data_IF_900485790512
#
_entry.id   IF_900485790512
#
_cell.length_a   1.000
_cell.length_b   1.000
_cell.length_c   1.000
_cell.angle_alpha   90.00
_cell.angle_beta   90.00
_cell.angle_gamma   90.00
#
_symmetry.space_group_name_H-M   'P 1'
#
loop_
_entity.id
_entity.type
_entity.pdbx_description
1 polymer ?
#
# COMPACT_ATOMS: atom_id res chain seq x y z
N UNK A 1 19.98 0.68 -7.12
CA UNK A 1 19.44 1.83 -8.13
C UNK A 1 19.82 1.19 -9.23
N UNK A 2 18.38 1.93 -9.98
CA UNK A 2 18.58 1.44 -11.91
C UNK A 2 19.62 1.68 -12.32
N UNK A 3 19.96 0.48 -13.46
CA UNK A 3 21.29 0.98 -14.43
C UNK A 3 21.07 1.57 -15.33
N UNK A 4 19.68 2.12 -15.98
CA UNK A 4 19.42 2.80 -16.38
C UNK A 4 18.23 3.56 -16.48
N UNK A 5 18.14 5.02 -16.47
CA UNK A 5 16.88 6.04 -16.05
C UNK A 5 16.14 6.48 -16.77
N UNK A 6 14.80 6.10 -17.01
CA UNK A 6 14.27 6.80 -18.34
C UNK A 6 14.37 8.31 -18.52
N UNK A 7 14.47 8.44 -19.56
CA UNK A 7 14.78 9.83 -20.18
C UNK A 7 13.68 10.94 -19.83
N UNK A 8 12.73 10.68 -19.74
CA UNK A 8 11.29 11.26 -19.20
C UNK A 8 10.55 10.49 -18.27
N UNK A 9 9.84 11.54 -17.39
CA UNK A 9 8.26 10.88 -16.73
C UNK A 9 7.35 11.93 -16.50
N UNK A 10 6.42 11.26 -17.21
CA UNK A 10 5.11 11.58 -17.19
C UNK A 10 4.31 11.78 -15.91
N UNK A 11 3.55 12.58 -15.43
CA UNK A 11 2.66 12.42 -14.46
C UNK A 11 1.39 12.98 -14.01
N UNK A 12 0.56 12.09 -13.55
CA UNK A 12 -0.38 12.92 -12.92
C UNK A 12 -0.81 12.92 -11.54
N UNK A 13 -1.40 14.05 -11.45
CA UNK A 13 -1.76 14.26 -9.63
C UNK A 13 -0.62 14.71 -8.43
N UNK A 14 -0.34 14.33 -7.32
CA UNK A 14 0.38 14.76 -6.05
C UNK A 14 1.27 14.12 -6.30
N UNK A 15 2.80 15.10 -6.82
CA UNK A 15 4.07 15.22 -6.29
C UNK A 15 4.90 14.41 -5.16
N UNK A 16 3.95 15.52 -4.27
CA UNK A 16 4.56 15.53 -2.75
C UNK A 16 4.64 13.71 -2.35
N UNK A 17 4.05 13.02 -3.16
CA UNK A 17 4.00 11.39 -2.22
C UNK A 17 5.78 11.61 -2.58
N UNK A 18 6.14 11.77 -3.75
CA UNK A 18 7.32 11.31 -3.76
C UNK A 18 8.19 11.51 -2.63
N UNK A 19 8.40 12.62 -1.91
CA UNK A 19 8.99 13.05 -1.05
C UNK A 19 8.52 11.68 1.12
N UNK A 20 7.58 11.02 0.70
CA UNK A 20 7.54 10.36 1.76
C UNK A 20 8.26 8.83 1.55
N UNK A 21 8.47 7.79 2.63
CA UNK A 21 8.93 6.85 2.46
C UNK A 21 8.25 6.27 1.65
N UNK A 22 8.95 4.90 0.85
CA UNK A 22 7.49 4.63 -0.22
C UNK A 22 8.06 2.64 -0.15
N UNK A 23 7.29 1.74 -0.38
CA UNK A 23 7.32 0.33 -0.20
C UNK A 23 6.09 0.33 -1.77
N UNK A 24 7.22 -0.83 -2.71
CA UNK A 24 7.14 -1.38 -3.71
C UNK A 24 5.81 -2.58 -2.81
N UNK A 25 4.49 -2.81 -3.10
CA UNK A 25 3.75 -3.89 -3.38
C UNK A 25 3.29 -4.47 -4.87
N UNK A 26 3.75 -5.68 -5.12
CA UNK A 26 3.21 -6.08 -6.29
C UNK A 26 3.30 -7.65 -6.15
N UNK A 27 2.37 -8.25 -6.66
CA UNK A 27 1.47 -9.50 -6.71
C UNK A 27 0.94 -10.10 -8.03
N UNK A 28 0.56 -11.69 -7.87
CA UNK A 28 -0.46 -12.06 -8.57
C UNK A 28 -1.84 -11.09 -9.11
N UNK A 29 -1.88 -11.65 -10.84
CA UNK A 29 -3.07 -10.76 -11.25
C UNK A 29 -4.49 -11.76 -10.90
N UNK A 30 -4.15 -13.09 -9.87
CA UNK A 30 -5.33 -13.49 -9.73
C UNK A 30 -4.73 -14.39 -8.85
N UNK A 31 -5.13 -13.96 -7.34
CA UNK A 31 -5.01 -13.90 -5.83
C UNK A 31 -6.14 -14.86 -5.35
N UNK A 32 -5.20 -15.47 -4.54
CA UNK A 32 -6.23 -15.88 -3.06
C UNK A 32 -7.35 -15.16 -2.38
N UNK A 33 -8.22 -15.01 -1.66
CA UNK A 33 -9.11 -14.75 -0.36
C UNK A 33 -8.28 -14.55 0.67
N UNK A 34 -6.94 -15.12 1.07
CA UNK A 34 -6.25 -14.92 1.94
C UNK A 34 -5.24 -13.67 1.54
N UNK A 35 -4.41 -13.94 -0.07
CA UNK A 35 -3.31 -12.60 -0.36
C UNK A 35 -4.32 -11.67 -0.60
N UNK A 36 -5.75 -11.25 -0.93
CA UNK A 36 -6.56 -10.02 -1.04
C UNK A 36 -6.77 -9.64 0.30
N UNK A 37 -6.95 -10.19 1.39
CA UNK A 37 -7.28 -9.58 2.86
C UNK A 37 -5.73 -8.57 3.17
N UNK A 38 -5.32 -9.83 3.14
CA UNK A 38 -3.62 -9.49 3.88
C UNK A 38 -2.86 -8.35 3.27
N UNK A 39 -2.90 -8.77 1.78
CA UNK A 39 -2.57 -7.29 0.85
C UNK A 39 -3.20 -6.45 1.06
N UNK A 40 -4.37 -5.96 1.38
CA UNK A 40 -5.45 -4.67 1.47
C UNK A 40 -4.78 -4.32 2.86
N UNK A 41 -4.87 -4.75 4.08
CA UNK A 41 -4.53 -4.88 5.57
C UNK A 41 -3.31 -4.02 5.50
N UNK A 42 -2.23 -4.95 4.99
CA UNK A 42 -0.54 -4.62 4.96
C UNK A 42 -0.59 -3.05 4.50
N UNK A 43 -1.16 -2.76 2.81
CA UNK A 43 -1.30 -1.29 2.57
C UNK A 43 -1.66 -0.37 3.97
N UNK A 44 -2.82 -0.72 4.21
CA UNK A 44 -3.45 -0.03 4.80
C UNK A 44 -2.50 0.31 5.87
N UNK A 45 -2.09 -0.49 6.92
CA UNK A 45 -1.28 -0.53 7.89
C UNK A 45 0.24 0.64 7.64
N UNK A 46 0.94 0.53 6.41
CA UNK A 46 1.49 1.45 6.16
C UNK A 46 1.17 2.83 5.80
N UNK A 47 0.18 3.24 4.61
CA UNK A 47 -0.67 4.10 4.57
C UNK A 47 -0.74 4.79 6.00
N UNK A 48 -1.19 4.10 7.08
CA UNK A 48 -1.45 4.91 8.21
C UNK A 48 -0.64 5.59 9.26
N UNK A 49 1.17 4.73 8.33
CA UNK A 49 2.50 5.77 9.31
C UNK A 49 2.99 6.38 7.77
N UNK A 50 2.30 7.11 7.24
CA UNK A 50 3.03 8.17 6.03
C UNK A 50 3.47 7.21 5.16
N UNK A 51 3.67 6.23 5.25
CA UNK A 51 4.44 5.34 4.01
C UNK A 51 3.29 5.47 2.46
N UNK A 52 4.10 5.87 1.26
CA UNK A 52 3.39 5.45 0.18
C UNK A 52 3.27 4.25 -0.53
N UNK A 53 2.18 3.76 -0.94
CA UNK A 53 2.44 2.59 -1.51
C UNK A 53 2.72 2.71 -2.93
N UNK A 54 3.82 1.78 -3.63
CA UNK A 54 4.07 1.94 -5.00
C UNK A 54 3.48 0.62 -5.72
N UNK A 55 2.48 0.58 -6.71
CA UNK A 55 2.45 -0.48 -7.49
C UNK A 55 2.27 -0.47 -9.11
N UNK A 56 1.55 -1.11 -9.77
CA UNK A 56 1.50 -1.08 -11.26
C UNK A 56 0.16 -0.83 -11.66
N UNK A 57 -0.73 -0.44 -10.81
CA UNK A 57 -2.19 -0.64 -10.92
C UNK A 57 -2.54 -1.59 -12.20
N UNK A 58 -2.23 -3.09 -12.13
CA UNK A 58 -2.38 -4.17 -13.06
C UNK A 58 -3.81 -4.32 -11.50
N UNK A 59 -4.05 -5.26 -12.35
CA UNK A 59 -5.12 -6.24 -12.03
C UNK A 59 -4.71 -7.49 -10.37
N UNK A 60 -5.79 -8.00 -9.77
CA UNK A 60 -5.25 -9.00 -8.44
C UNK A 60 -4.33 -7.63 -7.72
N UNK A 61 -3.05 -8.08 -7.52
CA UNK A 61 -2.46 -7.59 -6.17
C UNK A 61 -2.31 -6.50 -6.03
N UNK A 62 -1.78 -5.65 -7.37
CA UNK A 62 -1.35 -4.34 -7.40
C UNK A 62 -2.73 -3.66 -7.10
N UNK A 63 -3.60 -3.69 -7.42
CA UNK A 63 -5.86 -3.36 -7.49
C UNK A 63 -5.97 -3.09 -5.77
N UNK A 64 -5.41 -4.22 -4.89
CA UNK A 64 -5.45 -4.78 -3.61
C UNK A 64 -5.18 -3.45 -2.80
N UNK A 65 -3.69 -3.67 -3.27
CA UNK A 65 -2.50 -3.14 -2.55
C UNK A 65 -3.01 -0.89 -2.70
N UNK A 66 -3.31 -0.80 -3.86
CA UNK A 66 -3.43 0.65 -4.13
C UNK A 66 -4.57 0.94 -3.27
N UNK A 67 -6.05 0.04 -3.04
CA UNK A 67 -7.19 0.16 -2.60
C UNK A 67 -7.00 0.10 -0.97
N UNK A 68 -5.95 -0.58 -0.77
CA UNK A 68 -5.48 -0.86 0.87
C UNK A 68 -5.31 0.60 1.49
N UNK A 69 -4.13 1.58 0.62
CA UNK A 69 -3.03 2.29 1.26
C UNK A 69 -4.34 3.82 0.78
N UNK A 70 -5.06 3.89 0.27
CA UNK A 70 -6.17 5.10 -0.07
C UNK A 70 -5.54 5.77 -1.59
N UNK A 71 -6.37 6.07 -1.93
CA UNK A 71 -6.15 7.13 -3.14
C UNK A 71 -4.66 7.79 -2.92
N UNK A 72 -4.72 9.15 -2.00
CA UNK A 72 -4.35 9.73 -1.32
C UNK A 72 -2.68 9.67 -0.78
N UNK A 73 -2.53 7.91 -0.40
CA UNK A 73 -1.25 7.33 -0.49
C UNK A 73 -0.68 6.62 -1.00
N UNK A 74 -0.73 6.85 -2.59
CA UNK A 74 -0.47 5.27 -3.49
C UNK A 74 0.25 6.52 -4.17
N UNK A 75 1.02 5.76 -4.98
CA UNK A 75 1.51 6.03 -6.54
C UNK A 75 1.62 4.55 -7.33
N UNK A 76 0.50 4.89 -8.55
CA UNK A 76 0.80 3.89 -9.93
C UNK A 76 1.51 4.29 -10.69
N UNK A 77 2.53 3.17 -11.12
CA UNK A 77 3.63 3.39 -12.11
C UNK A 77 2.82 2.52 -13.43
N UNK A 78 2.11 3.08 -14.32
CA UNK A 78 1.53 2.56 -15.76
C UNK A 78 2.21 2.48 -16.84
N UNK A 79 1.85 1.10 -17.37
CA UNK A 79 2.78 0.80 -18.71
C UNK A 79 2.72 1.06 -19.85
N UNK A 80 1.77 2.32 -20.04
CA UNK A 80 0.64 2.65 -20.93
C UNK A 80 1.28 4.49 -20.35
N UNK A 81 0.53 5.63 -21.75
CA UNK A 81 0.47 6.45 -21.96
C UNK A 81 -0.41 7.21 -20.70
N UNK A 82 -0.08 8.07 -20.38
CA UNK A 82 -0.85 8.64 -19.71
C UNK A 82 -2.30 8.96 -19.55
N UNK A 83 -2.86 9.17 -21.04
CA UNK A 83 -3.75 9.32 -21.27
C UNK A 83 -5.29 8.16 -21.39
N UNK A 84 -4.37 6.94 -21.32
CA UNK A 84 -5.24 5.60 -21.15
C UNK A 84 -5.40 5.09 -19.81
N UNK A 85 -6.71 4.51 -19.18
CA UNK A 85 -6.75 4.10 -18.29
C UNK A 85 -6.23 2.78 -18.63
N UNK A 86 -5.33 2.19 -18.35
CA UNK A 86 -5.09 0.60 -17.90
C UNK A 86 -4.87 -0.07 -17.33
N UNK A 87 -5.69 -1.63 -16.91
CA UNK A 87 -6.55 -2.25 -17.32
C UNK A 87 -8.23 -1.82 -17.18
N UNK A 88 -9.14 -1.59 -18.06
CA UNK A 88 -10.54 -1.16 -18.18
C UNK A 88 -10.75 -0.95 -17.11
N UNK A 89 -10.95 -2.36 -16.28
CA UNK A 89 -11.53 -2.93 -15.12
C UNK A 89 -10.84 -2.01 -14.08
N UNK A 90 -9.90 -1.95 -13.69
CA UNK A 90 -9.17 -0.48 -12.82
C UNK A 90 -9.01 0.80 -13.15
N UNK A 91 -10.24 1.18 -13.87
CA UNK A 91 -10.54 2.44 -14.74
C UNK A 91 -11.16 3.41 -13.51
N UNK A 92 -11.61 3.08 -12.87
CA UNK A 92 -11.97 4.15 -11.47
C UNK A 92 -10.96 3.57 -10.80
N UNK A 93 -10.81 2.98 -10.05
CA UNK A 93 -9.33 2.85 -9.10
C UNK A 93 -8.50 4.11 -10.16
N UNK A 94 -7.87 3.99 -10.80
CA UNK A 94 -6.69 4.37 -11.65
C UNK A 94 -7.33 6.22 -11.57
N UNK A 95 -8.25 6.49 -12.23
CA UNK A 95 -9.02 8.06 -12.18
C UNK A 95 -8.88 8.56 -10.78
N UNK A 96 -9.41 7.71 -9.58
CA UNK A 96 -9.53 8.15 -8.35
C UNK A 96 -7.77 8.95 -7.60
N UNK A 97 -6.60 7.49 -8.27
CA UNK A 97 -5.34 7.75 -7.77
C UNK A 97 -4.81 9.16 -8.71
N UNK A 98 -5.43 9.32 -9.76
CA UNK A 98 -5.14 10.62 -10.90
C UNK A 98 -5.59 12.04 -10.28
N UNK A 99 -6.68 11.80 -9.51
CA UNK A 99 -6.95 12.81 -8.84
C UNK A 99 -6.32 13.17 -7.39
N UNK A 100 -6.11 11.97 -6.55
CA UNK A 100 -6.13 12.24 -5.17
C UNK A 100 -4.03 11.63 -4.91
N UNK A 101 -3.98 10.91 -5.54
CA UNK A 101 -2.50 10.26 -5.44
C UNK A 101 -1.15 10.80 -6.54
N UNK A 102 -0.47 9.93 -6.83
CA UNK A 102 -0.24 10.36 -8.38
C UNK A 102 -0.03 8.90 -9.20
N UNK A 103 0.09 9.39 -10.48
CA UNK A 103 0.09 8.31 -11.90
C UNK A 103 1.36 8.91 -12.07
N UNK A 104 2.63 7.51 -12.44
CA UNK A 104 3.78 7.80 -13.51
C UNK A 104 3.84 7.09 -14.53
N UNK A 105 4.23 7.94 -15.68
CA UNK A 105 4.39 6.37 -16.88
C UNK A 105 5.85 7.42 -17.62
N UNK A 106 6.45 6.11 -18.45
CA UNK A 106 7.54 6.57 -19.12
C UNK A 106 7.26 6.88 -20.81
N UNK A 107 5.62 6.52 -20.69
CA UNK A 107 5.33 6.46 -22.51
C UNK A 107 4.25 8.11 -22.55
N UNK A 108 4.61 7.92 -23.83
CA UNK A 108 4.29 9.42 -24.21
C UNK A 108 2.72 8.89 -24.48
N UNK A 109 1.56 10.06 -24.78
CA UNK A 109 0.27 10.25 -24.90
C UNK A 109 0.52 9.18 -26.13
N UNK A 110 -0.76 8.69 -26.15
CA UNK A 110 -1.39 7.54 -27.40
C UNK A 110 -0.56 6.01 -27.52
N UNK A 111 0.60 5.73 -26.33
CA UNK A 111 1.18 4.72 -26.12
C UNK A 111 0.72 3.51 -25.23
N UNK A 112 0.31 2.73 -26.29
CA UNK A 112 -0.89 1.23 -25.84
C UNK A 112 0.19 0.11 -24.80
N UNK A 113 -0.08 -0.06 -23.78
CA UNK A 113 0.83 -1.07 -22.95
C UNK A 113 1.15 -2.91 -24.08
N UNK A 114 2.18 -3.13 -23.96
CA UNK A 114 2.98 -3.96 -24.69
C UNK A 114 3.96 -4.94 -23.55
N UNK A 115 3.79 -6.35 -23.48
CA UNK A 115 4.67 -7.19 -22.56
C UNK A 115 5.82 -6.85 -22.69
N UNK A 116 6.78 -5.98 -23.53
CA UNK A 116 7.99 -5.25 -22.63
C UNK A 116 7.50 -3.56 -22.03
N UNK A 117 6.93 -3.54 -21.72
CA UNK A 117 6.17 -2.12 -21.27
C UNK A 117 6.20 -2.57 -20.31
N UNK A 118 5.40 -3.59 -19.77
CA UNK A 118 5.04 -4.20 -18.46
C UNK A 118 6.19 -4.55 -17.57
N UNK A 119 7.39 -5.04 -18.25
CA UNK A 119 8.51 -5.11 -17.93
C UNK A 119 9.47 -3.97 -17.28
N UNK A 120 9.68 -3.46 -18.30
CA UNK A 120 10.35 -1.32 -17.67
C UNK A 120 9.63 -0.60 -16.99
N UNK A 121 8.60 -1.24 -17.14
CA UNK A 121 7.52 -0.28 -15.85
C UNK A 121 7.83 -0.98 -14.29
N UNK A 122 7.81 -2.23 -14.48
CA UNK A 122 8.17 -3.31 -13.11
C UNK A 122 9.51 -2.43 -12.39
N UNK A 123 10.56 -2.58 -13.00
CA UNK A 123 11.52 -1.80 -12.82
C UNK A 123 11.63 -0.82 -11.92
N UNK A 124 10.66 0.55 -12.67
CA UNK A 124 10.30 1.78 -11.81
C UNK A 124 9.50 1.31 -10.79
N UNK A 125 8.40 0.39 -10.86
CA UNK A 125 7.78 -0.02 -9.44
C UNK A 125 9.16 0.09 -8.38
N UNK A 126 9.60 -0.75 -8.88
CA UNK A 126 10.92 -1.33 -7.73
C UNK A 126 11.54 -0.54 -7.77
N UNK A 127 12.17 0.05 -8.02
CA UNK A 127 13.00 1.36 -8.49
C UNK A 127 12.63 2.27 -7.16
N UNK A 128 11.20 2.89 -7.25
CA UNK A 128 10.24 3.76 -6.25
C UNK A 128 10.04 3.02 -5.29
N UNK A 129 9.97 2.11 -5.08
CA UNK A 129 9.99 1.68 -3.26
C UNK A 129 11.37 1.57 -2.96
N UNK A 130 11.15 1.72 -1.19
CA UNK A 130 12.74 0.94 -0.68
C UNK A 130 12.86 -0.16 -0.58
N UNK A 131 11.82 -0.53 -0.39
CA UNK A 131 11.67 -2.29 -0.32
C UNK A 131 10.78 -2.62 -1.24
N UNK A 132 10.91 -4.10 -1.62
CA UNK A 132 10.15 -5.24 -2.46
C UNK A 132 8.92 -5.99 -1.13
N UNK A 133 7.73 -5.85 -1.60
CA UNK A 133 6.61 -6.90 -0.77
C UNK A 133 6.11 -7.36 -1.76
N UNK A 134 6.49 -9.20 -2.35
CA UNK A 134 5.72 -9.83 -2.86
C UNK A 134 4.14 -10.73 -2.44
N UNK A 135 3.32 -10.08 -2.49
CA UNK A 135 2.13 -11.31 -1.59
C UNK A 135 1.68 -12.29 -1.68
N UNK A 136 1.78 -12.67 -3.37
CA UNK A 136 1.35 -13.90 -4.17
C UNK A 136 2.07 -13.88 -5.50
N UNK A 137 3.09 -15.06 -6.49
CA UNK A 137 3.38 -15.23 -7.57
C UNK A 137 3.59 -16.69 -7.50
N UNK A 138 3.58 -16.76 -8.73
CA UNK A 138 3.82 -18.23 -9.18
C UNK A 138 5.70 -18.29 -9.85
N UNK A 139 5.80 -18.78 -9.97
CA UNK A 139 7.51 -19.06 -10.82
C UNK A 139 7.93 -18.18 -12.00
N UNK A 140 6.80 -18.61 -13.00
CA UNK A 140 6.98 -17.99 -14.55
C UNK A 140 6.24 -16.58 -14.16
N UNK A 141 5.94 -15.77 -13.34
CA UNK A 141 4.78 -14.97 -13.01
C UNK A 141 5.81 -13.47 -13.52
N UNK A 142 5.17 -12.20 -13.79
CA UNK A 142 5.61 -10.87 -13.83
C UNK A 142 5.74 -10.31 -12.52
N UNK A 143 5.57 -10.57 -11.67
CA UNK A 143 6.20 -10.44 -10.46
C UNK A 143 7.43 -10.72 -9.76
N UNK A 144 7.62 -11.90 -10.94
CA UNK A 144 9.22 -12.46 -10.37
C UNK A 144 10.41 -11.71 -11.12
N UNK A 145 9.80 -10.76 -12.26
CA UNK A 145 10.72 -9.91 -13.03
C UNK A 145 11.25 -8.82 -11.68
N UNK A 146 10.26 -8.40 -11.17
CA UNK A 146 10.58 -7.39 -9.99
C UNK A 146 11.04 -8.08 -8.88
N UNK A 147 11.21 -9.01 -8.64
CA UNK A 147 12.33 -10.07 -7.62
C UNK A 147 13.59 -10.05 -8.25
N UNK A 148 13.73 -9.87 -9.57
CA UNK A 148 15.22 -9.94 -10.06
C UNK A 148 15.53 -8.67 -10.31
N UNK A 149 14.65 -7.45 -10.30
CA UNK A 149 15.44 -6.14 -9.99
C UNK A 149 15.43 -5.88 -8.66
N UNK A 150 14.49 -6.23 -7.53
CA UNK A 150 14.75 -5.63 -6.35
C UNK A 150 16.45 -6.70 -5.73
N UNK A 151 16.41 -7.78 -5.90
CA UNK A 151 17.84 -8.58 -5.94
C UNK A 151 19.14 -7.45 -6.63
N UNK A 152 18.89 -7.32 -7.50
CA UNK A 152 20.11 -6.52 -8.64
C UNK A 152 19.90 -5.27 -7.78
N UNK A 153 19.25 -4.23 -7.32
CA UNK A 153 19.01 -3.27 -7.16
C UNK A 153 19.76 -3.16 -5.52
N UNK A 154 19.92 -4.53 -4.82
CA UNK A 154 20.11 -4.77 -3.15
C UNK A 154 19.03 -4.33 -2.45
N UNK A 155 17.80 -4.09 -2.73
CA UNK A 155 16.92 -3.99 -2.10
C UNK A 155 15.96 -5.33 -1.21
N UNK A 156 16.02 -5.33 0.06
CA UNK A 156 15.11 -5.84 1.09
C UNK A 156 13.48 -7.01 0.17
N UNK A 157 13.75 -7.69 0.46
CA UNK A 157 12.09 -8.59 0.22
C UNK A 157 11.77 -9.15 0.98
N UNK A 158 10.05 -8.92 1.19
CA UNK A 158 9.41 -9.36 2.18
C UNK A 158 8.21 -10.42 1.59
N UNK A 159 7.82 -11.39 2.01
CA UNK A 159 6.65 -11.95 1.15
C UNK A 159 5.57 -12.15 2.37
N UNK A 160 4.09 -12.74 2.12
CA UNK A 160 3.67 -13.27 2.63
C UNK A 160 3.78 -14.84 3.13
N UNK A 161 3.46 -14.91 4.36
CA UNK A 161 3.37 -16.76 4.49
C UNK A 161 2.49 -17.49 3.30
N UNK A 162 2.95 -18.38 2.88
CA UNK A 162 1.62 -18.76 1.58
C UNK A 162 1.71 -20.35 2.64
N UNK A 163 0.72 -21.19 1.86
CA UNK A 163 0.65 -22.52 2.00
C UNK A 163 1.03 -23.32 1.08
N UNK A 164 1.50 -24.54 1.54
CA UNK A 164 1.86 -25.61 0.18
C UNK A 164 1.17 -26.09 -0.63
N UNK A 165 1.78 -25.33 -2.21
CA UNK A 165 1.13 -25.90 -3.30
C UNK A 165 -0.06 -24.35 -3.76
N UNK A 166 0.52 -23.56 -2.91
CA UNK A 166 0.05 -22.17 -3.24
C UNK A 166 1.34 -21.18 -3.25
N UNK A 167 1.62 -20.41 -4.14
CA UNK A 167 2.16 -19.17 -4.41
C UNK A 167 3.94 -19.81 -4.70
N UNK A 168 3.66 -20.90 -5.32
CA UNK A 168 5.43 -21.09 -5.78
C UNK A 168 6.58 -20.35 -5.75
N UNK A 169 6.40 -19.13 -5.88
CA UNK A 169 7.42 -17.90 -6.39
C UNK A 169 7.93 -17.58 -5.16
N UNK A 170 6.83 -17.26 -4.39
CA UNK A 170 7.06 -16.51 -2.76
C UNK A 170 8.05 -17.74 -2.00
N UNK A 171 7.50 -18.93 -1.56
CA UNK A 171 8.12 -19.92 -1.31
C UNK A 171 8.65 -20.45 -1.47
N UNK A 172 9.21 -20.25 -2.98
CA UNK A 172 10.87 -20.36 -3.12
C UNK A 172 11.93 -19.60 -2.52
N UNK A 173 11.05 -18.38 -2.80
CA UNK A 173 12.28 -16.76 -2.33
C UNK A 173 12.82 -17.36 -0.72
N UNK A 174 11.74 -17.72 0.01
CA UNK A 174 11.92 -17.94 1.67
C UNK A 174 12.99 -19.23 1.49
N UNK A 175 12.54 -20.10 0.71
CA UNK A 175 13.60 -21.74 0.75
C UNK A 175 14.97 -21.10 0.74
N UNK A 176 15.11 -20.04 -0.28
CA UNK A 176 16.52 -19.77 -0.83
C UNK A 176 17.04 -18.35 -0.06
N UNK A 177 16.47 -18.00 1.42
CA UNK A 177 17.05 -16.73 1.82
C UNK A 177 16.76 -15.58 1.26
N UNK A 178 16.12 -15.53 0.28
CA UNK A 178 16.17 -14.46 -0.90
C UNK A 178 14.93 -12.74 -0.31
N UNK A 179 13.64 -13.94 0.75
CA UNK A 179 13.31 -13.07 1.13
C UNK A 179 13.03 -13.41 2.92
N UNK A 180 12.43 -12.14 3.44
CA UNK A 180 11.80 -12.54 4.71
C UNK A 180 10.29 -12.56 5.03
N UNK A 181 9.79 -13.44 5.55
CA UNK A 181 8.46 -13.57 5.73
C UNK A 181 7.67 -12.39 6.68
N UNK A 182 6.77 -11.61 6.28
CA UNK A 182 5.93 -11.46 7.32
C UNK A 182 5.23 -11.70 7.72
N UNK A 183 5.15 -11.86 9.13
CA UNK A 183 4.22 -12.41 10.44
C UNK A 183 3.08 -11.78 10.93
N UNK A 184 3.40 -10.70 11.30
CA UNK A 184 3.20 -9.75 11.82
C UNK A 184 2.55 -8.41 11.35
N UNK A 185 1.49 -7.59 10.85
CA UNK A 185 1.57 -6.48 9.56
C UNK A 185 2.06 -5.25 10.64
N UNK A 186 1.22 -5.23 11.55
CA UNK A 186 1.25 -3.98 12.50
C UNK A 186 2.97 -3.97 13.13
N UNK A 187 3.50 -4.85 13.46
CA UNK A 187 5.23 -4.86 13.71
C UNK A 187 5.89 -4.77 12.68
N UNK A 188 5.44 -5.27 11.76
CA UNK A 188 6.40 -5.10 10.00
C UNK A 188 6.23 -3.55 9.94
N UNK A 189 4.80 -3.15 9.78
CA UNK A 189 4.65 -1.69 9.26
C UNK A 189 5.12 -0.70 10.31
N UNK A 190 5.50 -0.89 11.61
CA UNK A 190 5.97 -0.41 12.56
C UNK A 190 7.35 0.08 12.58
N UNK A 191 8.10 -0.23 11.18
CA UNK A 191 9.27 -0.28 11.06
C UNK A 191 9.75 0.57 9.50
N UNK A 192 8.70 1.33 9.57
CA UNK A 192 7.99 2.29 8.19
C UNK A 192 7.59 3.57 8.89
N UNK A 193 8.11 4.39 7.94
CA UNK A 193 7.21 5.66 8.33
C UNK A 193 7.23 6.09 9.76
N UNK A 194 6.72 7.15 9.56
CA UNK A 194 6.20 7.34 11.47
C UNK A 194 4.87 7.03 11.67
N UNK A 195 3.94 6.27 12.88
CA UNK A 195 2.85 6.95 13.13
C UNK A 195 2.17 8.22 13.49
N UNK A 196 1.30 8.43 12.18
CA UNK A 196 0.53 9.63 11.89
C UNK A 196 -0.21 9.23 14.05
N UNK A 197 0.48 10.04 15.05
CA UNK A 197 0.21 10.60 15.75
C UNK A 197 -1.10 11.69 15.44
N UNK A 198 -2.25 11.13 15.11
CA UNK A 198 -2.89 11.41 15.70
C UNK A 198 -2.68 12.51 17.34
N UNK A 199 -2.73 13.87 16.80
CA UNK A 199 -2.60 14.50 18.41
C UNK A 199 -3.60 14.12 18.74
N UNK A 200 -4.25 13.24 19.89
CA UNK A 200 -4.88 12.97 20.25
C UNK A 200 -4.54 14.37 21.49
N UNK A 201 -5.25 15.54 21.50
CA UNK A 201 -5.69 16.27 22.54
C UNK A 201 -5.37 16.42 23.53
N UNK A 202 -4.55 15.93 24.85
CA UNK A 202 -4.58 15.85 25.75
C UNK A 202 -5.01 16.99 26.76
N UNK A 203 -6.47 17.14 26.24
CA UNK A 203 -7.49 17.62 26.72
C UNK A 203 -8.27 17.14 27.78
N UNK A 204 -9.20 17.74 28.57
CA UNK A 204 -9.78 17.14 29.63
C UNK A 204 -11.02 16.06 28.99
N UNK A 205 -11.40 15.83 27.70
CA UNK A 205 -11.87 14.57 26.95
C UNK A 205 -11.14 13.39 26.75
N UNK A 206 -9.87 13.55 26.85
CA UNK A 206 -9.19 12.83 26.80
C UNK A 206 -8.72 12.14 28.52
N UNK A 207 -8.69 13.10 28.93
CA UNK A 207 -8.14 12.61 30.78
C UNK A 207 -9.69 12.22 31.26
N UNK A 208 -10.89 12.40 31.00
CA UNK A 208 -12.21 12.12 30.98
C UNK A 208 -12.19 10.20 30.56
N UNK A 209 -11.96 10.38 29.18
CA UNK A 209 -11.90 9.15 28.58
C UNK A 209 -11.36 7.81 28.90
N UNK A 210 -9.78 7.91 30.09
CA UNK A 210 -9.15 7.11 30.35
C UNK A 210 -9.78 6.44 31.86
N UNK A 211 -10.74 7.46 32.11
CA UNK A 211 -11.43 6.46 33.13
C UNK A 211 -12.53 5.01 32.82
N UNK A 212 -12.50 5.11 31.22
CA UNK A 212 -13.29 4.36 30.87
C UNK A 212 -14.85 4.86 31.32
N UNK A 213 -15.39 5.96 31.00
CA UNK A 213 -16.78 6.70 31.53
C UNK A 213 -17.71 5.61 30.67
N UNK A 214 -18.94 5.72 30.81
CA UNK A 214 -20.01 5.81 30.28
C UNK A 214 -20.80 6.28 29.11
N UNK A 215 -21.08 6.16 27.85
CA UNK A 215 -21.42 6.79 26.64
C UNK A 215 -22.40 8.11 27.31
N UNK A 216 -23.34 7.80 28.25
CA UNK A 216 -24.29 8.71 28.53
C UNK A 216 -23.16 9.82 29.04
N UNK A 217 -22.60 9.31 30.24
CA UNK A 217 -22.04 10.29 31.36
C UNK A 217 -20.60 11.21 30.15
N UNK A 218 -20.02 10.58 29.03
CA UNK A 218 -19.43 11.26 27.98
C UNK A 218 -20.31 12.51 27.12
N UNK A 219 -21.27 11.66 26.86
CA UNK A 219 -22.15 12.94 26.15
C UNK A 219 -22.88 13.94 26.95
N UNK A 220 -23.07 13.97 28.33
CA UNK A 220 -23.65 14.93 28.56
C UNK A 220 -22.21 15.91 28.84
N UNK A 221 -21.37 15.61 28.93
CA UNK A 221 -20.16 16.59 29.22
C UNK A 221 -19.87 17.05 28.31
N UNK A 222 -19.45 16.02 27.12
CA UNK A 222 -18.48 16.61 25.39
C UNK A 222 -19.58 16.79 24.32
N UNK A 223 -20.81 16.59 25.12
CA UNK A 223 -21.79 16.50 23.73
C UNK A 223 -21.18 15.49 22.46
N UNK A 224 -21.38 16.60 21.32
CA UNK A 224 -20.71 16.04 19.85
C UNK A 224 -19.75 15.12 19.48
N UNK A 225 -18.83 15.67 20.53
CA UNK A 225 -17.41 15.38 20.30
C UNK A 225 -16.71 13.51 20.70
N UNK A 226 -17.69 13.11 21.49
CA UNK A 226 -17.52 11.36 21.46
C UNK A 226 -17.51 11.03 19.93
N UNK A 227 -18.91 11.45 19.39
CA UNK A 227 -18.74 11.02 18.00
C UNK A 227 -18.43 11.20 16.89
N UNK A 228 -17.41 12.39 17.14
CA UNK A 228 -16.18 13.00 16.07
C UNK A 228 -15.09 12.19 16.90
N UNK A 229 -15.29 11.71 17.53
CA UNK A 229 -13.88 11.41 18.38
C UNK A 229 -13.99 9.61 17.78
N UNK A 230 -15.10 8.94 17.75
CA UNK A 230 -15.48 7.58 17.31
C UNK A 230 -15.11 7.24 15.66
N UNK A 231 -15.53 8.70 15.32
CA UNK A 231 -15.49 8.87 13.84
C UNK A 231 -13.96 9.05 13.49
N UNK A 232 -13.24 9.78 13.86
CA UNK A 232 -12.04 10.21 13.91
C UNK A 232 -11.04 8.06 14.52
N UNK A 233 -11.25 7.67 15.32
CA UNK A 233 -10.98 6.53 15.88
C UNK A 233 -9.82 6.58 16.83
N UNK A 234 -10.28 8.23 17.73
CA UNK A 234 -9.64 8.26 19.18
C UNK A 234 -10.27 7.46 20.35
N UNK A 235 -11.50 6.67 20.46
CA UNK A 235 -11.98 6.28 20.47
C UNK A 235 -13.18 5.12 19.84
N UNK A 236 -13.62 4.30 21.01
CA UNK A 236 -14.25 3.12 20.71
C UNK A 236 -15.52 2.94 21.76
N UNK A 237 -16.52 2.68 21.43
CA UNK A 237 -17.83 3.00 22.10
C UNK A 237 -18.34 1.43 22.32
N UNK A 238 -17.79 0.47 23.58
CA UNK A 238 -18.48 -0.48 23.67
C UNK A 238 -19.41 -1.25 24.48
N UNK A 239 -20.90 -1.82 24.32
CA UNK A 239 -21.32 -2.14 25.62
C UNK A 239 -21.77 -0.81 26.67
N UNK A 240 -21.76 0.42 26.07
CA UNK A 240 -21.84 1.70 26.33
C UNK A 240 -20.77 2.46 27.30
N UNK A 241 -19.79 1.90 26.97
CA UNK A 241 -18.92 2.13 27.69
C UNK A 241 -17.70 3.04 26.59
N UNK A 242 -17.46 3.85 26.76
CA UNK A 242 -16.32 4.59 25.38
C UNK A 242 -14.94 4.49 26.32
N UNK A 243 -13.70 3.88 24.99
CA UNK A 243 -12.55 3.65 25.63
C UNK A 243 -11.62 4.50 24.60
N UNK A 244 -10.69 4.50 25.13
CA UNK A 244 -9.02 5.33 24.30
C UNK A 244 -8.62 3.87 23.61
N UNK A 245 -8.60 4.21 22.26
CA UNK A 245 -7.71 3.64 21.36
C UNK A 245 -6.14 3.25 21.60
#
# INVERSE_FOLDING_TARGET
MMKKYPKELFYKGNLGLLNRPKVAIVGSRRLSNYTREFTYMLAKALAKRGVCVVSGAAMGVDAVAHSGAGAENTIAVVANGLNIRYPVINKSLIASIEEQGLVLSQFNDGFRATGWSFVVRNELVVALGDILIVTEAELDSGSMRSVEFALRMGKEIYVLSQRLGESAGTNKLLQEGKAKCITDIDAFAANFGEAVTLEIEKDDFFYFCQTAPTFDETVNKFGDKVYEAELEGHVTIHNGIVRLN
#
